data_IF_857837216335
#
_entry.id   IF_857837216335
#
_cell.length_a   1.000
_cell.length_b   1.000
_cell.length_c   1.000
_cell.angle_alpha   90.00
_cell.angle_beta   90.00
_cell.angle_gamma   90.00
#
_symmetry.space_group_name_H-M   'P 1'
#
loop_
_entity.id
_entity.type
_entity.pdbx_description
1 polymer ?
#
# COMPACT_ATOMS: atom_id res chain seq x y z
N UNK A 1 35.52 -6.84 5.35
CA UNK A 1 34.59 -6.49 6.75
C UNK A 1 34.39 -5.33 7.13
N UNK A 2 34.42 -4.32 6.26
CA UNK A 2 35.02 -3.08 6.61
C UNK A 2 34.23 -2.17 7.96
N UNK A 3 34.74 -1.63 8.86
CA UNK A 3 34.73 -0.68 9.40
C UNK A 3 32.92 0.09 9.54
N UNK A 4 32.25 -0.57 10.99
CA UNK A 4 31.51 0.27 11.67
C UNK A 4 31.84 1.64 11.99
N UNK A 5 32.00 2.83 11.17
CA UNK A 5 32.08 3.83 11.82
C UNK A 5 31.55 4.35 13.17
N UNK A 6 32.32 4.43 14.15
CA UNK A 6 31.56 5.02 15.71
C UNK A 6 31.02 5.82 16.04
N UNK A 7 30.59 7.22 14.82
CA UNK A 7 30.79 8.45 15.00
C UNK A 7 28.99 8.65 15.60
N UNK A 8 28.65 7.47 15.61
CA UNK A 8 27.02 7.89 15.59
C UNK A 8 25.92 6.66 16.93
N UNK A 9 26.27 6.86 18.41
CA UNK A 9 26.09 5.43 18.99
C UNK A 9 24.20 5.37 18.62
N UNK A 10 24.64 4.02 18.14
CA UNK A 10 22.73 3.54 18.33
C UNK A 10 21.95 3.79 19.27
N UNK A 11 20.91 4.85 19.17
CA UNK A 11 20.03 5.13 19.64
C UNK A 11 18.83 5.53 18.91
N UNK A 12 17.27 5.11 19.34
CA UNK A 12 16.79 5.41 18.21
C UNK A 12 16.27 6.41 17.83
N UNK A 13 16.70 7.69 18.47
CA UNK A 13 16.78 9.19 18.17
C UNK A 13 17.57 9.27 17.15
N UNK A 14 18.84 9.30 17.22
CA UNK A 14 19.42 8.92 15.75
C UNK A 14 19.25 8.19 15.09
N UNK A 15 18.92 7.26 14.79
CA UNK A 15 17.87 6.36 13.84
C UNK A 15 17.16 7.07 13.02
N UNK A 16 16.47 7.88 13.37
CA UNK A 16 15.01 8.88 13.48
C UNK A 16 15.45 9.69 12.27
N UNK A 17 16.64 10.61 12.92
CA UNK A 17 17.24 11.51 12.14
C UNK A 17 17.54 11.11 10.77
N UNK A 18 18.48 9.52 10.70
CA UNK A 18 19.18 9.61 9.52
C UNK A 18 18.38 8.66 8.47
N UNK A 19 16.88 8.57 9.06
CA UNK A 19 15.58 8.60 8.21
C UNK A 19 14.81 9.14 7.83
N UNK A 20 15.02 10.38 8.07
CA UNK A 20 14.25 11.64 7.50
C UNK A 20 14.84 12.24 6.49
N UNK A 21 13.49 12.17 5.37
CA UNK A 21 13.56 12.49 4.34
C UNK A 21 12.67 13.79 3.70
N UNK A 22 12.80 14.44 2.76
CA UNK A 22 12.16 15.05 1.98
C UNK A 22 11.64 14.89 0.72
N UNK A 23 10.13 15.18 1.03
CA UNK A 23 9.49 15.08 -0.68
C UNK A 23 9.44 15.62 -1.14
N UNK A 24 9.46 15.48 -2.63
CA UNK A 24 9.52 16.69 -3.72
C UNK A 24 8.45 18.27 -3.58
N UNK A 25 7.54 18.14 -2.46
CA UNK A 25 6.56 19.08 -2.03
C UNK A 25 7.16 19.79 -0.44
N UNK A 26 8.68 19.36 -0.44
CA UNK A 26 9.64 20.11 0.52
C UNK A 26 8.75 19.73 1.87
N UNK A 27 8.03 18.67 2.48
CA UNK A 27 7.75 17.71 3.35
C UNK A 27 8.51 16.90 4.37
N UNK A 28 8.75 17.24 4.94
CA UNK A 28 9.93 15.91 5.70
C UNK A 28 9.02 15.07 6.41
N UNK A 29 9.22 13.71 6.17
CA UNK A 29 9.12 12.62 6.63
C UNK A 29 9.78 11.45 7.26
N UNK A 30 9.38 10.53 7.73
CA UNK A 30 10.07 9.10 8.46
C UNK A 30 9.91 8.06 7.15
N UNK A 31 10.85 7.69 6.84
CA UNK A 31 11.09 6.86 5.38
C UNK A 31 10.77 5.46 6.33
N UNK A 32 9.21 5.37 6.05
CA UNK A 32 8.58 4.09 6.54
C UNK A 32 8.38 2.70 5.38
N UNK A 33 8.06 3.56 4.46
CA UNK A 33 7.58 2.18 3.27
C UNK A 33 8.46 1.27 2.75
N UNK A 34 8.04 0.42 2.68
CA UNK A 34 8.34 -1.37 2.49
C UNK A 34 8.88 -1.58 0.88
N UNK A 35 8.14 -0.50 -0.04
CA UNK A 35 8.88 -0.25 -1.09
C UNK A 35 10.40 0.08 -1.87
N UNK A 36 10.46 1.39 -1.05
CA UNK A 36 12.14 1.81 -0.88
C UNK A 36 12.64 0.93 -1.01
N UNK A 37 13.96 1.42 -1.49
CA UNK A 37 15.24 0.68 -1.75
C UNK A 37 16.51 1.35 -1.07
N UNK A 38 15.73 2.43 0.33
CA UNK A 38 16.80 2.97 0.79
C UNK A 38 16.35 2.89 2.47
N UNK A 39 17.52 2.42 3.32
CA UNK A 39 17.44 2.49 4.46
C UNK A 39 16.31 3.02 5.38
N UNK A 40 15.61 2.75 6.33
CA UNK A 40 14.34 2.62 6.96
C UNK A 40 13.42 2.06 7.75
N UNK A 41 12.50 2.15 8.14
CA UNK A 41 11.65 1.53 8.95
C UNK A 41 11.18 0.24 7.77
N UNK A 42 10.98 0.42 6.83
CA UNK A 42 10.45 -0.80 6.00
C UNK A 42 9.08 -1.31 6.13
N UNK A 43 8.35 -0.76 6.95
CA UNK A 43 7.48 -1.75 7.48
C UNK A 43 5.91 -1.71 7.36
N UNK A 44 5.68 -0.64 6.36
CA UNK A 44 4.39 -0.03 6.13
C UNK A 44 4.04 0.30 4.40
N UNK A 45 2.80 -0.25 4.06
CA UNK A 45 2.35 0.20 3.36
C UNK A 45 1.53 1.76 3.24
N UNK A 46 1.80 2.37 2.01
CA UNK A 46 0.78 3.90 2.23
C UNK A 46 -0.31 3.13 1.56
N UNK A 47 -1.54 4.18 2.46
CA UNK A 47 -2.82 3.93 1.53
C UNK A 47 -3.30 3.84 0.18
N UNK A 48 -2.91 4.38 -0.48
CA UNK A 48 -2.91 3.85 -2.22
C UNK A 48 -2.35 2.52 -2.64
N UNK A 49 -1.10 2.10 -2.00
CA UNK A 49 -0.32 0.96 -2.30
C UNK A 49 -1.28 -0.36 -2.02
N UNK A 50 -1.70 -0.08 -0.33
CA UNK A 50 -2.67 -0.87 0.11
C UNK A 50 -3.67 -1.48 -0.79
N UNK A 51 -4.73 0.22 -1.55
CA UNK A 51 -5.94 -0.17 -2.21
C UNK A 51 -5.30 -0.71 -3.52
N UNK A 52 -4.33 -0.44 -3.74
CA UNK A 52 -3.62 -0.91 -5.22
C UNK A 52 -4.42 -2.56 -5.67
N UNK A 53 -3.23 -3.12 -4.21
CA UNK A 53 -2.76 -4.62 -4.09
C UNK A 53 -4.44 -5.05 -3.57
N UNK A 54 -5.15 -4.59 -3.31
CA UNK A 54 -6.88 -5.35 -2.89
C UNK A 54 -6.88 -5.10 -4.18
N UNK A 55 -7.31 -4.34 -4.87
CA UNK A 55 -7.84 -3.97 -6.18
C UNK A 55 -7.36 -5.15 -6.92
N UNK A 56 -6.08 -5.72 -7.13
CA UNK A 56 -5.51 -6.74 -7.93
C UNK A 56 -5.78 -8.23 -7.72
N UNK A 57 -6.13 -7.98 -6.12
CA UNK A 57 -6.46 -9.21 -5.55
C UNK A 57 -8.12 -9.53 -5.53
N UNK A 58 -8.93 -8.55 -5.67
CA UNK A 58 -10.48 -8.96 -5.83
C UNK A 58 -10.62 -8.62 -7.27
N UNK A 59 -9.73 -8.59 -8.19
CA UNK A 59 -10.01 -8.64 -9.57
C UNK A 59 -9.21 -9.58 -10.26
N UNK A 60 -8.51 -10.45 -9.48
CA UNK A 60 -8.24 -11.66 -10.35
C UNK A 60 -8.18 -12.97 -10.18
N UNK A 61 -8.71 -13.11 -11.57
CA UNK A 61 -9.15 -14.67 -11.84
C UNK A 61 -8.80 -15.83 -10.98
N UNK A 62 -7.55 -15.63 -10.95
CA UNK A 62 -7.14 -17.17 -10.54
C UNK A 62 -6.25 -17.03 -8.63
N UNK A 63 -7.56 -16.32 -8.50
CA UNK A 63 -7.00 -16.36 -7.06
C UNK A 63 -8.28 -16.57 -6.36
N UNK A 64 -8.67 -17.69 -5.38
CA UNK A 64 -9.43 -18.65 -4.73
C UNK A 64 -9.95 -17.47 -3.38
N UNK A 65 -10.71 -17.10 -3.52
CA UNK A 65 -11.58 -16.23 -2.46
C UNK A 65 -12.85 -15.78 -2.75
N UNK A 66 -13.69 -15.01 -1.94
CA UNK A 66 -14.71 -14.18 -2.64
C UNK A 66 -14.54 -12.74 -3.08
N UNK A 67 -14.64 -13.15 -4.56
CA UNK A 67 -14.86 -12.00 -5.36
C UNK A 67 -15.64 -10.76 -5.42
N UNK A 68 -15.42 -9.88 -5.32
CA UNK A 68 -16.50 -8.69 -6.09
C UNK A 68 -17.23 -8.91 -7.89
N UNK A 69 -18.47 -9.63 -7.51
CA UNK A 69 -19.29 -10.25 -8.75
C UNK A 69 -19.16 -8.70 -9.28
N UNK A 70 -18.32 -7.93 -10.06
CA UNK A 70 -18.27 -7.13 -11.24
C UNK A 70 -19.31 -7.80 -12.52
N UNK A 71 -20.35 -7.64 -12.53
CA UNK A 71 -21.36 -7.70 -13.60
C UNK A 71 -20.55 -7.22 -15.12
N UNK A 72 -20.78 -8.71 -15.68
CA UNK A 72 -19.62 -8.67 -17.14
C UNK A 72 -20.22 -7.23 -17.90
N UNK A 73 -19.65 -6.24 -17.61
CA UNK A 73 -19.96 -4.96 -18.90
C UNK A 73 -20.20 -5.55 -20.14
N UNK A 74 -21.00 -6.46 -20.88
CA UNK A 74 -20.88 -6.51 -22.18
C UNK A 74 -20.71 -5.34 -22.66
N UNK A 75 -19.54 -5.09 -23.90
CA UNK A 75 -19.67 -4.28 -24.75
C UNK A 75 -21.25 -4.20 -25.96
N UNK A 76 -21.65 -5.23 -25.71
CA UNK A 76 -22.68 -5.22 -26.90
C UNK A 76 -24.12 -5.82 -25.98
N UNK A 77 -25.19 -5.04 -25.73
CA UNK A 77 -26.63 -5.27 -25.48
C UNK A 77 -26.86 -6.24 -24.55
N UNK A 78 -27.29 -6.01 -23.41
CA UNK A 78 -28.58 -5.87 -22.53
C UNK A 78 -28.68 -5.69 -21.02
N UNK A 79 -29.08 -5.16 -20.21
CA UNK A 79 -29.23 -4.09 -19.44
C UNK A 79 -28.93 -5.07 -17.91
N UNK A 80 -28.04 -4.46 -17.36
CA UNK A 80 -28.00 -5.21 -15.74
C UNK A 80 -29.29 -5.07 -15.01
N UNK A 81 -29.75 -6.32 -14.37
CA UNK A 81 -31.12 -6.07 -13.84
C UNK A 81 -30.50 -6.00 -11.94
N UNK A 82 -30.43 -4.47 -11.35
CA UNK A 82 -30.66 -3.80 -10.20
C UNK A 82 -31.14 -5.53 -9.02
N UNK A 83 -30.17 -5.90 -8.31
CA UNK A 83 -31.34 -6.66 -6.90
C UNK A 83 -31.98 -5.26 -5.87
N UNK A 84 -33.45 -5.73 -5.25
CA UNK A 84 -33.86 -4.68 -5.24
C UNK A 84 -33.96 -4.74 -3.59
N UNK A 85 -33.04 -5.20 -3.12
CA UNK A 85 -32.69 -5.23 -1.54
C UNK A 85 -31.42 -4.85 -1.28
N UNK A 86 -30.93 -3.35 -0.65
CA UNK A 86 -29.63 -2.66 -0.25
C UNK A 86 -29.30 -3.84 1.33
N UNK A 87 -28.06 -4.46 0.67
CA UNK A 87 -27.55 -5.31 2.04
C UNK A 87 -27.64 -4.35 3.64
N UNK A 88 -28.17 -4.51 4.82
CA UNK A 88 -28.10 -3.21 5.84
C UNK A 88 -26.26 -3.62 6.07
N UNK A 89 -25.53 -3.01 6.17
CA UNK A 89 -24.45 -2.50 6.66
C UNK A 89 -23.97 -2.56 8.65
N UNK A 90 -23.46 -3.68 9.05
CA UNK A 90 -23.62 -3.76 10.45
C UNK A 90 -21.68 -3.06 10.88
#
# INVERSE_FOLDING_TARGET
MSELDETFPYNDDNYRKVIQRVALNGRVFIADNIMDYEFGYLDRFTLEQRKRVRTVLENAWLLPGPKIEVEPRARSGKKAVKPSVPKPVS
#
